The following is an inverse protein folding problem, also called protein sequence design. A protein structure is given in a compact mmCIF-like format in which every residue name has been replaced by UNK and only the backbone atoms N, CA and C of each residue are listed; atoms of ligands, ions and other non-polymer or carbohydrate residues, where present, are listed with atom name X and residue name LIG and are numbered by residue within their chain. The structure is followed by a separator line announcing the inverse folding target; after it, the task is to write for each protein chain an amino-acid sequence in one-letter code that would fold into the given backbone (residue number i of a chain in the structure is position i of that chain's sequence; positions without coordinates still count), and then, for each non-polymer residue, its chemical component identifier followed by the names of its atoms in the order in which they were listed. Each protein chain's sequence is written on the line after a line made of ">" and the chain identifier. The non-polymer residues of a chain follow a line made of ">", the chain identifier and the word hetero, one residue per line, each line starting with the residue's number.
data_IF_575913258368
#
_entry.id   IF_575913258368
#
_cell.length_a   1.000
_cell.length_b   1.000
_cell.length_c   1.000
_cell.angle_alpha   90.00
_cell.angle_beta   90.00
_cell.angle_gamma   90.00
#
_symmetry.space_group_name_H-M   'P 1'
#
loop_
_entity.id
_entity.type
_entity.pdbx_description
1 polymer ?
#
# COMPACT_ATOMS: atom_id res chain seq x y z
N UNK A 1 6.73 -34.03 5.28
CA UNK A 1 6.20 -32.82 5.83
C UNK A 1 6.18 -33.75 6.99
N UNK A 2 6.35 -33.25 8.24
CA UNK A 2 5.94 -33.11 9.71
C UNK A 2 4.28 -33.08 9.90
N UNK A 3 3.85 -33.83 10.57
CA UNK A 3 2.63 -33.89 10.73
C UNK A 3 1.87 -32.45 11.29
N UNK A 4 0.80 -31.22 11.71
CA UNK A 4 0.68 -30.29 12.29
C UNK A 4 0.00 -30.96 13.46
N UNK A 5 0.36 -29.78 14.45
CA UNK A 5 0.05 -30.46 15.62
C UNK A 5 -1.33 -29.86 15.59
N UNK A 6 -2.11 -30.20 16.92
CA UNK A 6 -3.32 -29.97 17.02
C UNK A 6 -3.95 -28.58 16.91
N UNK A 7 -2.73 -27.67 17.73
CA UNK A 7 -3.01 -26.56 18.30
C UNK A 7 -2.50 -25.86 17.00
N UNK A 8 -1.94 -26.04 16.18
CA UNK A 8 -1.40 -25.54 14.56
C UNK A 8 -2.36 -25.62 13.65
N UNK A 9 -3.38 -26.84 14.16
CA UNK A 9 -4.86 -27.29 12.71
C UNK A 9 -5.82 -26.07 13.39
N UNK A 10 -5.80 -25.49 14.75
CA UNK A 10 -6.88 -24.63 14.86
C UNK A 10 -6.52 -23.13 14.44
N UNK A 11 -5.36 -22.88 14.62
CA UNK A 11 -5.06 -21.44 14.24
C UNK A 11 -4.39 -21.52 12.42
N UNK A 12 -4.77 -22.58 12.11
CA UNK A 12 -4.98 -22.60 10.51
C UNK A 12 -6.72 -22.01 9.91
N UNK A 13 -7.71 -22.88 11.13
CA UNK A 13 -8.88 -22.40 10.72
C UNK A 13 -9.37 -21.15 10.95
N UNK A 14 -9.07 -20.38 12.38
CA UNK A 14 -9.03 -19.30 12.26
C UNK A 14 -8.53 -18.28 11.37
N UNK A 15 -6.94 -18.24 10.62
CA UNK A 15 -6.96 -17.91 9.95
C UNK A 15 -7.65 -17.65 8.88
N UNK A 16 -8.16 -18.81 8.34
CA UNK A 16 -8.71 -18.76 7.43
C UNK A 16 -10.42 -17.93 7.32
N UNK A 17 -10.55 -18.15 8.84
CA UNK A 17 -12.42 -16.91 9.09
C UNK A 17 -11.31 -15.84 8.84
N UNK A 18 -10.32 -15.41 9.42
CA UNK A 18 -10.38 -14.21 9.02
C UNK A 18 -9.78 -13.72 7.92
N UNK A 19 -9.00 -14.24 6.97
CA UNK A 19 -8.18 -13.79 5.49
C UNK A 19 -9.71 -13.70 4.51
N UNK A 20 -10.96 -14.88 4.96
CA UNK A 20 -12.43 -14.98 4.21
C UNK A 20 -12.85 -13.26 4.48
N UNK A 21 -13.20 -12.86 5.81
CA UNK A 21 -13.45 -11.89 6.09
C UNK A 21 -13.38 -10.32 5.28
N UNK A 22 -11.69 -10.27 5.59
CA UNK A 22 -11.38 -9.64 5.09
C UNK A 22 -11.05 -9.46 3.64
N UNK A 23 -10.98 -10.04 2.96
CA UNK A 23 -11.40 -10.59 1.11
C UNK A 23 -12.50 -9.98 0.83
N UNK A 24 -13.76 -10.54 1.67
CA UNK A 24 -15.00 -10.11 1.84
C UNK A 24 -14.70 -8.41 1.48
N UNK A 25 -14.40 -7.30 2.34
CA UNK A 25 -14.25 -6.07 2.79
C UNK A 25 -14.12 -5.53 1.60
N UNK A 26 -12.59 -6.01 0.99
CA UNK A 26 -12.31 -5.49 -0.74
C UNK A 26 -13.17 -6.02 -1.72
N UNK A 27 -13.61 -6.86 -1.25
CA UNK A 27 -14.59 -7.04 -2.59
C UNK A 27 -16.22 -6.39 -2.53
N UNK A 28 -16.34 -6.11 -1.15
CA UNK A 28 -17.67 -4.63 -0.74
C UNK A 28 -17.36 -3.92 -1.41
N UNK A 29 -16.23 -3.21 -1.20
CA UNK A 29 -16.06 -2.07 -1.07
C UNK A 29 -15.61 -1.82 -2.82
N UNK A 30 -15.69 -2.67 -3.42
CA UNK A 30 -16.41 -2.41 -5.46
C UNK A 30 -16.37 -1.26 -5.59
N UNK A 31 -16.23 -0.82 -6.55
CA UNK A 31 -16.61 0.82 -7.47
C UNK A 31 -18.12 0.08 -7.71
N UNK A 32 -18.73 1.01 -7.41
CA UNK A 32 -20.63 0.94 -7.62
C UNK A 32 -21.71 0.24 -6.99
N UNK A 33 -20.64 -0.53 -5.75
CA UNK A 33 -21.68 -0.86 -4.66
C UNK A 33 -21.55 -0.02 -3.60
N UNK A 34 -20.66 0.81 -3.61
CA UNK A 34 -20.46 1.81 -2.14
C UNK A 34 -21.19 3.29 -3.63
N UNK A 35 -21.41 4.02 -3.45
CA UNK A 35 -22.14 5.34 -4.19
C UNK A 35 -20.98 6.47 -3.89
N UNK A 36 -19.80 6.89 -4.58
CA UNK A 36 -19.28 8.34 -4.12
C UNK A 36 -19.94 9.12 -3.81
N UNK A 37 -19.69 9.95 -3.21
CA UNK A 37 -20.78 11.00 -2.53
C UNK A 37 -20.41 12.34 -3.53
N UNK A 38 -21.52 12.96 -3.75
CA UNK A 38 -21.59 13.91 -5.09
C UNK A 38 -20.48 15.11 -4.36
N UNK A 39 -19.51 15.72 -5.74
CA UNK A 39 -19.03 16.67 -5.33
C UNK A 39 -19.81 17.84 -5.31
N UNK A 40 -19.61 18.74 -3.97
CA UNK A 40 -20.54 19.90 -3.34
C UNK A 40 -20.90 21.20 -4.89
N UNK A 41 -22.21 21.53 -5.20
CA UNK A 41 -21.98 22.83 -6.35
C UNK A 41 -21.32 23.88 -5.26
N UNK A 42 -21.64 23.73 -3.76
CA UNK A 42 -20.62 25.03 -3.56
C UNK A 42 -19.26 24.71 -3.55
N UNK A 43 -18.22 25.44 -3.84
CA UNK A 43 -16.65 24.89 -3.49
C UNK A 43 -16.13 26.05 -2.20
N UNK A 44 -15.39 25.52 -1.16
CA UNK A 44 -15.36 26.10 0.09
C UNK A 44 -13.48 26.39 -0.38
N UNK A 45 -13.13 27.84 -1.11
CA UNK A 45 -12.05 28.54 -1.39
C UNK A 45 -11.23 28.38 0.01
N UNK A 46 -9.90 28.32 -0.09
CA UNK A 46 -8.91 27.92 0.75
C UNK A 46 -7.63 28.18 0.25
N UNK A 47 -6.32 28.70 0.83
CA UNK A 47 -5.37 28.66 0.20
C UNK A 47 -4.64 27.48 0.42
N UNK A 48 -3.87 27.36 -0.41
CA UNK A 48 -2.89 25.40 -0.70
C UNK A 48 -2.38 25.31 0.53
N UNK A 49 -1.42 26.02 1.50
CA UNK A 49 -0.92 25.87 2.88
C UNK A 49 -2.13 25.79 4.01
N UNK A 50 -3.41 26.00 3.63
CA UNK A 50 -4.53 25.93 4.89
C UNK A 50 -5.24 24.71 4.22
N UNK A 51 -5.63 24.42 3.01
CA UNK A 51 -5.86 22.92 2.97
C UNK A 51 -4.67 22.10 3.29
N UNK A 52 -3.85 21.89 2.99
CA UNK A 52 -2.68 21.24 3.22
C UNK A 52 -2.69 20.79 4.27
N UNK A 53 -2.71 21.76 5.33
CA UNK A 53 -2.44 21.90 6.61
C UNK A 53 -3.93 21.05 7.34
N UNK A 54 -5.19 21.54 7.16
CA UNK A 54 -5.92 20.55 7.21
C UNK A 54 -6.51 19.32 7.03
N UNK A 55 -6.15 18.63 6.09
CA UNK A 55 -5.60 17.40 5.23
C UNK A 55 -4.58 16.81 6.35
N UNK A 56 -3.67 16.84 6.41
CA UNK A 56 -2.74 16.46 6.77
C UNK A 56 -3.31 15.84 8.61
N UNK A 57 -4.30 17.36 9.28
CA UNK A 57 -4.67 17.03 10.65
C UNK A 57 -5.61 16.30 10.14
N UNK A 58 -6.68 15.97 9.28
CA UNK A 58 -7.08 15.06 9.33
C UNK A 58 -7.39 13.60 8.96
N UNK A 59 -6.08 13.91 8.70
CA UNK A 59 -5.31 11.80 7.97
C UNK A 59 -4.71 11.50 9.34
N UNK A 60 -4.69 12.22 10.14
CA UNK A 60 -3.71 12.03 11.28
C UNK A 60 -5.06 11.80 12.36
N UNK A 61 -5.59 12.23 12.18
CA UNK A 61 -7.87 12.09 12.92
C UNK A 61 -8.05 10.61 13.01
N UNK A 62 -7.48 10.26 11.20
CA UNK A 62 -8.21 8.69 10.95
C UNK A 62 -6.95 7.93 11.48
N UNK A 63 -5.86 8.27 11.99
CA UNK A 63 -5.12 6.96 12.65
C UNK A 63 -3.85 7.05 11.73
N UNK A 64 -3.87 8.30 10.60
CA UNK A 64 -2.07 8.11 10.04
C UNK A 64 -1.73 8.03 10.66
N UNK A 65 -0.21 7.54 10.89
CA UNK A 65 1.20 7.48 11.73
C UNK A 65 2.05 8.93 11.07
N UNK A 66 1.86 9.21 9.62
CA UNK A 66 2.33 9.86 8.66
C UNK A 66 1.65 10.18 7.31
N UNK A 67 1.80 11.26 7.02
CA UNK A 67 1.10 12.07 5.66
C UNK A 67 2.00 12.93 4.85
N UNK A 68 2.08 12.22 3.66
CA UNK A 68 2.53 13.32 2.80
C UNK A 68 2.18 13.50 1.28
N UNK A 69 2.57 14.44 0.14
CA UNK A 69 1.44 14.57 -0.87
C UNK A 69 2.99 14.91 -1.43
N UNK A 70 2.31 14.06 -2.76
CA UNK A 70 2.99 14.60 -4.26
C UNK A 70 2.16 15.11 -5.28
N UNK A 71 2.80 15.90 -6.32
CA UNK A 71 2.16 15.89 -7.66
C UNK A 71 2.61 14.66 -8.78
N UNK A 72 0.89 14.42 -9.54
CA UNK A 72 0.84 13.76 -10.41
C UNK A 72 1.76 14.33 -11.82
N UNK A 73 2.72 13.79 -12.13
CA UNK A 73 4.02 14.47 -12.84
C UNK A 73 4.37 13.78 -14.02
N UNK A 74 4.35 14.28 -15.61
CA UNK A 74 4.89 12.68 -16.48
C UNK A 74 5.64 12.17 -16.08
N UNK A 75 6.92 12.68 -15.25
CA UNK A 75 7.57 11.05 -15.19
C UNK A 75 7.21 9.95 -14.73
N UNK A 76 5.46 9.83 -13.88
CA UNK A 76 4.93 9.27 -13.25
C UNK A 76 4.56 7.96 -13.53
N UNK A 77 4.21 8.75 -15.35
CA UNK A 77 2.98 7.26 -15.76
C UNK A 77 3.61 6.15 -16.04
N UNK A 78 4.62 5.67 -15.98
CA UNK A 78 5.08 4.46 -15.50
C UNK A 78 4.70 3.80 -14.72
N UNK A 79 4.67 4.84 -13.74
CA UNK A 79 4.48 3.59 -12.22
C UNK A 79 2.84 3.23 -12.03
N UNK A 80 1.74 4.16 -13.33
CA UNK A 80 0.30 3.69 -13.38
C UNK A 80 0.21 2.67 -13.99
N UNK A 81 -0.92 1.74 -13.92
CA UNK A 81 -1.30 0.56 -14.67
C UNK A 81 -1.62 0.35 -15.83
N UNK A 82 -1.23 -0.34 -16.73
CA UNK A 82 -2.42 -0.05 -17.93
C UNK A 82 -3.92 -0.02 -17.77
N UNK A 83 -4.20 -1.45 -16.76
CA UNK A 83 -5.37 -1.65 -16.63
C UNK A 83 -5.68 -1.83 -15.01
N UNK A 84 -5.89 -0.45 -14.82
CA UNK A 84 -7.00 -0.60 -13.07
C UNK A 84 -7.87 -1.87 -12.63
N UNK A 85 -7.83 -1.92 -11.52
CA UNK A 85 -8.54 -2.98 -10.79
C UNK A 85 -10.37 -2.00 -10.98
N UNK A 86 -11.30 -3.18 -11.21
CA UNK A 86 -12.42 -3.03 -10.88
C UNK A 86 -13.13 -4.09 -9.70
N UNK A 87 -12.58 -4.82 -9.91
CA UNK A 87 -13.14 -6.02 -8.47
C UNK A 87 -11.87 -6.14 -7.46
N UNK A 88 -12.55 -6.02 -6.48
CA UNK A 88 -11.50 -6.66 -5.50
C UNK A 88 -11.03 -7.86 -5.60
N UNK A 89 -10.18 -8.47 -4.73
CA UNK A 89 -9.34 -9.61 -5.12
C UNK A 89 -9.52 -10.41 -3.69
N UNK A 90 -9.62 -11.65 -4.12
CA UNK A 90 -9.96 -12.92 -3.39
C UNK A 90 -8.35 -13.62 -3.07
N UNK A 91 -7.26 -13.63 -2.30
CA UNK A 91 -6.17 -14.00 -2.19
C UNK A 91 -5.84 -15.39 -1.83
N UNK A 92 -7.17 -16.08 -1.62
CA UNK A 92 -7.29 -17.77 -0.77
C UNK A 92 -7.82 -18.74 -2.21
N UNK A 93 -8.64 -17.53 -2.93
CA UNK A 93 -9.04 -18.59 -4.24
C UNK A 93 -10.46 -18.77 -3.91
N UNK A 94 -11.45 -17.60 -4.23
CA UNK A 94 -12.70 -18.01 -3.98
C UNK A 94 -13.34 -18.93 -5.57
N UNK A 95 -14.07 -20.26 -5.09
CA UNK A 95 -14.81 -21.08 -5.87
C UNK A 95 -15.67 -20.37 -6.94
N UNK A 96 -16.20 -18.87 -6.15
CA UNK A 96 -16.74 -17.76 -7.48
C UNK A 96 -16.46 -16.71 -8.13
N UNK A 97 -14.87 -16.78 -7.80
CA UNK A 97 -14.33 -15.41 -8.24
C UNK A 97 -14.57 -15.43 -10.05
N UNK A 98 -14.87 -14.23 -10.36
CA UNK A 98 -14.98 -14.09 -11.52
C UNK A 98 -13.50 -13.05 -11.59
N UNK A 99 -13.30 -13.58 -12.98
CA UNK A 99 -11.97 -12.79 -13.75
C UNK A 99 -12.15 -10.85 -13.84
N UNK A 100 -11.32 -10.02 -13.33
CA UNK A 100 -11.69 -8.70 -13.27
C UNK A 100 -10.94 -8.09 -14.59
N UNK A 101 -11.97 -8.08 -15.15
CA UNK A 101 -11.06 -7.21 -17.05
C UNK A 101 -10.90 -6.10 -16.42
N UNK A 102 -11.02 -5.73 -15.71
CA UNK A 102 -10.58 -4.26 -15.00
C UNK A 102 -11.28 -2.80 -15.76
N UNK A 103 -10.38 -1.77 -15.72
CA UNK A 103 -10.98 -0.83 -16.78
C UNK A 103 -9.18 0.00 -16.96
N UNK A 104 -9.68 0.32 -18.46
CA UNK A 104 -8.40 1.32 -18.89
C UNK A 104 -7.77 2.26 -17.77
N UNK A 105 -6.96 2.61 -17.20
CA UNK A 105 -6.35 4.07 -16.92
C UNK A 105 -6.34 4.96 -17.72
N UNK A 106 -6.79 5.89 -17.52
CA UNK A 106 -6.62 7.45 -18.50
C UNK A 106 -5.72 7.86 -18.16
N UNK A 107 -4.73 8.04 -19.33
CA UNK A 107 -3.10 9.27 -19.38
C UNK A 107 -4.06 10.69 -20.32
N UNK A 108 -3.76 11.80 -20.04
CA UNK A 108 -3.14 12.23 -18.95
C UNK A 108 -4.41 11.89 -17.64
N UNK A 109 -3.76 11.77 -16.33
CA UNK A 109 -4.47 10.98 -14.89
C UNK A 109 -5.15 12.23 -14.79
N UNK A 110 -6.65 12.37 -14.46
CA UNK A 110 -7.53 13.11 -13.76
C UNK A 110 -7.35 14.21 -12.66
N UNK A 111 -6.97 13.74 -12.00
CA UNK A 111 -5.91 14.01 -10.63
C UNK A 111 -4.68 15.09 -10.32
N UNK A 112 -4.36 16.06 -9.91
CA UNK A 112 -3.05 16.73 -10.08
C UNK A 112 -2.54 16.37 -8.83
N UNK A 113 -2.91 16.25 -7.70
CA UNK A 113 -2.59 15.86 -6.22
C UNK A 113 -2.63 14.01 -5.86
N UNK A 114 -1.65 13.56 -5.05
CA UNK A 114 -1.87 12.09 -4.58
C UNK A 114 -1.19 12.42 -3.10
N UNK A 115 -2.32 12.35 -2.11
CA UNK A 115 -2.43 12.72 -0.55
C UNK A 115 -1.64 10.97 -0.29
N UNK A 116 -0.65 10.45 0.19
CA UNK A 116 -0.37 9.51 0.95
C UNK A 116 -0.01 9.08 2.22
N UNK A 117 -1.06 8.53 2.95
CA UNK A 117 -0.76 8.08 4.33
C UNK A 117 -0.36 6.72 4.95
N UNK A 118 -0.10 6.29 5.73
CA UNK A 118 0.43 4.92 6.41
C UNK A 118 -0.08 4.63 7.49
N UNK A 119 -0.81 3.62 7.28
CA UNK A 119 -1.42 3.15 8.20
C UNK A 119 -0.75 1.92 9.03
N UNK A 120 -0.30 1.62 10.02
CA UNK A 120 1.09 1.11 11.22
C UNK A 120 0.13 -0.18 11.25
N UNK A 121 1.17 -1.16 10.75
CA UNK A 121 0.39 -2.73 11.34
C UNK A 121 0.79 -3.06 12.82
N UNK A 122 -0.25 -3.98 12.96
CA UNK A 122 0.38 -4.24 14.48
C UNK A 122 1.46 -5.24 14.73
N UNK A 123 2.40 -4.28 15.09
CA UNK A 123 3.84 -4.96 15.34
C UNK A 123 4.21 -6.46 16.08
N UNK A 124 3.00 -6.49 17.37
CA UNK A 124 2.90 -7.57 17.37
C UNK A 124 2.66 -8.98 16.58
N UNK A 125 2.00 -8.97 15.89
CA UNK A 125 1.83 -9.88 15.00
C UNK A 125 2.85 -9.96 14.03
N UNK A 126 3.11 -8.67 13.78
CA UNK A 126 4.79 -8.96 12.94
C UNK A 126 6.26 -9.62 12.97
N UNK A 127 5.93 -9.81 14.74
CA UNK A 127 6.83 -10.40 15.10
C UNK A 127 7.03 -11.43 15.41
N UNK A 128 5.75 -12.43 14.94
CA UNK A 128 5.60 -13.70 14.40
C UNK A 128 6.40 -13.70 12.99
N UNK A 129 6.78 -12.92 12.15
CA UNK A 129 7.43 -13.49 11.03
C UNK A 129 6.91 -13.89 9.55
N UNK A 130 6.21 -14.80 10.11
CA UNK A 130 5.93 -16.11 9.05
C UNK A 130 4.62 -16.77 9.80
N UNK A 131 3.42 -17.41 9.68
CA UNK A 131 2.48 -18.28 9.82
C UNK A 131 1.48 -17.73 9.17
N UNK A 132 0.40 -18.30 9.28
CA UNK A 132 -1.25 -18.44 8.56
C UNK A 132 -1.86 -16.73 9.49
N UNK A 133 -1.77 -16.67 10.98
CA UNK A 133 -2.01 -15.46 11.38
C UNK A 133 -1.28 -14.45 11.24
N UNK A 134 -0.12 -14.17 10.66
CA UNK A 134 0.68 -13.00 10.62
C UNK A 134 -0.33 -13.08 8.93
N UNK A 135 -0.50 -13.83 8.00
CA UNK A 135 -1.14 -12.97 6.96
C UNK A 135 -2.88 -12.45 7.33
N UNK A 136 -3.16 -13.38 8.24
CA UNK A 136 -4.73 -12.58 8.47
C UNK A 136 -4.75 -11.54 8.82
N UNK A 137 -3.66 -10.81 10.11
CA UNK A 137 -3.35 -9.80 10.42
C UNK A 137 -3.03 -8.77 9.16
N UNK A 138 -2.00 -9.12 8.75
CA UNK A 138 -1.46 -8.46 7.09
C UNK A 138 -3.11 -8.18 6.36
N UNK A 139 -3.93 -9.04 6.12
CA UNK A 139 -5.18 -8.73 5.58
C UNK A 139 -6.15 -7.59 6.55
N UNK A 140 -6.05 -8.46 7.85
CA UNK A 140 -6.62 -7.05 8.45
C UNK A 140 -6.36 -6.14 8.19
N UNK A 141 -5.06 -5.47 8.38
CA UNK A 141 -4.31 -3.93 8.17
C UNK A 141 -5.22 -3.55 6.30
N UNK A 142 -4.83 -4.38 5.46
CA UNK A 142 -5.70 -3.96 3.81
C UNK A 142 -6.82 -3.77 4.10
N UNK A 143 -7.52 -4.49 4.59
CA UNK A 143 -8.93 -4.04 4.90
C UNK A 143 -9.48 -2.54 5.71
N UNK A 144 -8.82 -2.84 6.88
CA UNK A 144 -8.76 -1.41 8.10
C UNK A 144 -7.93 -0.15 7.04
N UNK A 145 -7.42 -0.13 6.11
CA UNK A 145 -6.37 0.54 5.01
C UNK A 145 -7.16 1.16 4.38
N UNK A 146 -8.67 0.80 3.68
CA UNK A 146 -9.26 1.20 3.09
C UNK A 146 -10.36 2.26 3.58
N UNK A 147 -10.28 2.19 4.46
CA UNK A 147 -11.41 2.88 4.87
C UNK A 147 -11.12 4.85 5.38
N UNK A 148 -9.88 5.14 5.94
CA UNK A 148 -9.31 6.30 5.58
C UNK A 148 -9.23 7.23 4.52
N UNK A 149 -9.38 6.55 3.30
CA UNK A 149 -8.95 7.05 2.15
C UNK A 149 -10.61 7.46 1.67
N UNK A 150 -11.38 6.61 1.93
CA UNK A 150 -12.58 6.90 1.49
C UNK A 150 -14.12 7.94 2.21
N UNK A 151 -13.16 8.13 3.87
CA UNK A 151 -13.67 9.46 4.22
C UNK A 151 -13.06 10.11 3.79
N UNK A 152 -11.67 10.38 3.44
CA UNK A 152 -11.24 11.73 3.12
C UNK A 152 -11.85 12.24 1.56
N UNK A 153 -11.81 11.03 0.53
CA UNK A 153 -12.44 11.42 -0.67
C UNK A 153 -13.93 12.31 0.04
N UNK A 154 -14.58 11.38 0.51
CA UNK A 154 -16.34 12.04 0.56
C UNK A 154 -16.02 13.30 1.34
N UNK A 155 -15.03 13.69 2.45
CA UNK A 155 -15.31 14.88 2.40
C UNK A 155 -14.48 16.15 1.54
N UNK A 156 -13.49 15.88 0.95
CA UNK A 156 -12.86 16.72 -0.34
C UNK A 156 -13.89 16.99 -1.34
N UNK A 157 -15.02 15.97 -1.29
CA UNK A 157 -16.02 16.26 -2.96
C UNK A 157 -17.16 16.74 -1.85
N UNK A 158 -17.32 16.92 -0.11
CA UNK A 158 -18.27 18.06 0.26
C UNK A 158 -17.37 19.28 0.15
N UNK A 159 -16.01 19.47 0.10
CA UNK A 159 -15.54 20.79 0.12
C UNK A 159 -15.83 21.50 -1.19
N UNK A 160 -16.31 20.54 -2.22
CA UNK A 160 -16.47 21.02 -3.95
C UNK A 160 -15.58 20.73 -4.80
N UNK A 161 -14.38 19.81 -4.23
CA UNK A 161 -13.17 19.71 -5.25
C UNK A 161 -13.40 17.87 -5.58
N UNK A 162 -12.87 17.64 -6.46
CA UNK A 162 -13.20 16.05 -7.00
C UNK A 162 -11.97 15.29 -6.65
N UNK A 163 -12.02 13.57 -5.86
CA UNK A 163 -11.60 12.81 -5.44
C UNK A 163 -11.63 11.58 -5.64
N UNK A 164 -10.83 10.70 -5.50
CA UNK A 164 -11.07 9.16 -5.86
C UNK A 164 -9.95 8.49 -4.63
N UNK A 165 -10.10 7.86 -4.10
CA UNK A 165 -9.35 7.00 -3.17
C UNK A 165 -9.00 5.74 -4.00
N UNK A 166 -8.15 5.77 -3.44
CA UNK A 166 -7.11 4.46 -4.03
C UNK A 166 -7.24 3.35 -3.48
N UNK A 167 -8.31 2.52 -2.99
CA UNK A 167 -7.99 1.15 -2.30
C UNK A 167 -7.57 0.23 -2.71
N UNK A 168 -7.96 -1.18 -2.22
CA UNK A 168 -7.13 -2.18 -2.90
C UNK A 168 -8.29 -2.55 -3.74
N UNK A 169 -9.24 -2.44 -3.82
CA UNK A 169 -10.17 -2.80 -5.00
C UNK A 169 -10.39 -2.12 -6.09
N UNK A 170 -9.45 -0.89 -6.04
CA UNK A 170 -9.95 0.04 -7.25
C UNK A 170 -8.66 1.00 -7.51
N UNK A 171 -7.12 0.04 -7.24
CA UNK A 171 -5.88 0.49 -7.45
C UNK A 171 -5.31 1.29 -8.80
N UNK A 172 -4.87 1.90 -8.74
CA UNK A 172 -4.22 2.92 -10.52
C UNK A 172 -2.51 2.64 -10.37
N UNK A 173 -2.25 2.28 -9.46
CA UNK A 173 -0.42 2.66 -9.17
C UNK A 173 -0.10 1.69 -8.39
N UNK A 174 1.20 1.75 -8.81
CA UNK A 174 2.58 0.89 -7.95
C UNK A 174 2.73 2.36 -6.84
N UNK A 175 2.48 2.00 -5.79
CA UNK A 175 2.50 3.10 -4.28
C UNK A 175 3.57 3.79 -3.78
N UNK A 176 4.32 2.51 -4.22
CA UNK A 176 6.41 3.29 -3.53
C UNK A 176 6.64 4.00 -3.91
N UNK A 177 6.51 4.41 -5.70
CA UNK A 177 6.97 5.82 -5.83
C UNK A 177 6.31 6.73 -5.22
N UNK A 178 5.55 6.70 -5.36
CA UNK A 178 4.52 7.80 -4.75
C UNK A 178 4.43 8.37 -3.60
N UNK A 179 4.38 7.30 -2.54
CA UNK A 179 5.39 7.67 -1.48
C UNK A 179 6.32 8.05 -1.30
N UNK A 180 7.48 7.67 -2.70
CA UNK A 180 9.10 8.10 -1.62
C UNK A 180 9.34 9.49 -2.20
N UNK A 181 8.01 9.71 -3.35
CA UNK A 181 7.82 11.09 -3.92
C UNK A 181 7.57 12.07 -2.88
N UNK A 182 6.39 11.55 -1.96
CA UNK A 182 5.61 12.05 -1.28
C UNK A 182 6.39 12.85 0.39
N UNK A 183 7.59 11.94 0.15
CA UNK A 183 8.49 12.44 1.30
C UNK A 183 8.14 11.40 2.52
N UNK A 184 7.23 10.41 2.43
CA UNK A 184 7.04 9.04 3.17
C UNK A 184 8.18 8.51 4.28
N UNK A 185 8.90 8.45 3.24
CA UNK A 185 10.46 7.50 3.10
C UNK A 185 10.78 7.22 1.76
N UNK A 186 12.17 5.72 2.44
CA UNK A 186 12.65 5.83 1.00
C UNK A 186 12.22 4.23 0.65
N UNK A 187 13.31 3.53 -0.82
CA UNK A 187 12.58 2.52 -0.72
C UNK A 187 13.46 1.48 -0.68
N UNK A 188 13.31 0.53 0.32
CA UNK A 188 14.48 -0.21 1.29
C UNK A 188 15.04 -1.42 0.08
N UNK A 189 15.97 -1.99 0.58
CA UNK A 189 16.41 -3.47 -0.08
C UNK A 189 15.30 -4.55 -0.40
N UNK A 190 14.06 -4.70 0.65
CA UNK A 190 12.97 -5.54 0.17
C UNK A 190 11.87 -5.23 -0.69
N UNK A 191 12.15 -4.12 -1.32
CA UNK A 191 11.05 -3.43 -2.31
C UNK A 191 9.97 -2.70 -1.61
N UNK A 192 10.16 -2.46 -0.18
CA UNK A 192 8.98 -1.70 0.19
C UNK A 192 9.67 -0.40 1.01
N UNK A 193 9.13 0.31 0.96
CA UNK A 193 9.64 2.10 1.35
C UNK A 193 9.29 1.65 2.85
N UNK A 194 10.40 2.12 3.82
CA UNK A 194 11.10 2.27 5.07
C UNK A 194 10.86 3.59 4.90
N UNK A 195 9.94 3.95 6.24
CA UNK A 195 9.91 5.00 6.83
C UNK A 195 10.97 5.15 8.01
N UNK A 196 11.43 6.69 8.54
CA UNK A 196 12.27 6.75 9.66
C UNK A 196 11.76 6.21 10.62
N UNK A 197 10.80 6.01 11.02
CA UNK A 197 9.76 5.36 12.13
C UNK A 197 9.86 3.75 11.66
N UNK A 198 10.10 3.01 10.83
CA UNK A 198 10.59 1.54 10.41
C UNK A 198 10.08 1.14 9.19
N UNK A 199 9.74 -0.21 8.74
CA UNK A 199 9.25 -1.08 7.94
C UNK A 199 7.68 -1.28 7.88
N UNK A 200 7.06 -1.30 9.07
CA UNK A 200 5.50 -1.83 9.56
C UNK A 200 4.56 -1.30 9.47
N UNK A 201 4.21 -0.73 8.12
CA UNK A 201 3.28 0.13 7.47
C UNK A 201 2.48 0.02 6.33
N UNK A 202 1.50 0.30 6.34
CA UNK A 202 0.48 0.19 4.65
C UNK A 202 0.65 1.64 4.25
N UNK A 203 0.45 1.35 2.83
CA UNK A 203 0.33 2.55 1.91
C UNK A 203 -1.29 2.94 1.78
N UNK A 204 -1.55 4.25 1.84
CA UNK A 204 -3.34 4.76 1.52
C UNK A 204 -2.93 6.13 1.03
N UNK A 205 -4.06 5.93 -0.47
CA UNK A 205 -3.83 6.92 -1.29
C UNK A 205 -5.01 7.88 -1.65
N UNK A 206 -5.00 8.82 -1.47
CA UNK A 206 -6.23 9.55 -2.21
C UNK A 206 -6.18 10.76 -3.51
N UNK A 207 -6.27 10.42 -4.29
CA UNK A 207 -5.90 11.40 -5.59
C UNK A 207 -7.34 12.65 -5.48
N UNK A 208 -6.64 13.78 -6.02
CA UNK A 208 -7.62 14.76 -5.74
C UNK A 208 -7.06 16.22 -6.40
N UNK A 209 -8.35 17.11 -6.71
CA UNK A 209 -7.80 18.90 -7.76
C UNK A 209 -7.68 19.54 -6.37
N UNK A 210 -7.77 19.53 -5.47
CA UNK A 210 -8.17 20.27 -4.18
C UNK A 210 -6.52 20.62 -4.31
N UNK A 211 -6.25 21.47 -4.05
CA UNK A 211 -4.95 22.42 -4.23
C UNK A 211 -4.36 22.65 -2.74
N UNK A 212 -3.07 21.84 -3.15
CA UNK A 212 -1.98 21.83 -1.77
C UNK A 212 -1.03 21.77 -1.89
N UNK A 213 -0.12 21.94 -1.06
CA UNK A 213 1.51 22.22 -0.81
C UNK A 213 2.55 20.22 -1.02
N UNK A 214 2.89 20.24 -2.37
CA UNK A 214 3.43 19.17 -2.07
C UNK A 214 4.46 19.15 -1.26
N UNK A 215 4.68 17.75 -0.68
CA UNK A 215 6.01 17.75 0.09
C UNK A 215 7.07 17.33 -0.42
N UNK A 216 8.26 16.74 -0.36
CA UNK A 216 9.84 16.61 -0.67
C UNK A 216 10.64 15.33 -0.34
N UNK A 217 10.57 14.56 -1.47
CA UNK A 217 11.36 12.82 -0.90
C UNK A 217 12.40 13.32 0.42
N UNK A 218 12.65 12.43 0.80
CA UNK A 218 13.32 12.48 2.00
C UNK A 218 14.60 11.59 1.79
N UNK A 219 16.06 11.77 2.89
CA UNK A 219 17.00 11.07 2.49
C UNK A 219 17.24 10.92 3.92
N UNK A 220 17.34 9.86 4.48
CA UNK A 220 17.77 9.50 6.13
C UNK A 220 18.74 7.96 6.04
N UNK A 221 19.80 7.97 4.78
CA UNK A 221 20.72 7.74 4.83
C UNK A 221 19.93 5.71 4.42
N UNK A 222 19.05 5.56 4.32
CA UNK A 222 18.52 4.21 4.21
C UNK A 222 19.53 3.46 3.34
N UNK A 223 19.82 4.30 1.76
CA UNK A 223 20.52 3.42 1.11
C UNK A 223 21.98 2.71 1.35
N UNK A 224 22.64 3.57 2.00
CA UNK A 224 24.28 3.17 2.67
C UNK A 224 23.78 1.81 3.80
N UNK A 225 22.75 2.16 4.60
CA UNK A 225 22.34 1.07 5.89
C UNK A 225 21.84 0.15 5.01
N UNK A 226 21.10 -0.04 4.25
CA UNK A 226 20.78 -1.54 3.11
C UNK A 226 21.54 -2.18 2.67
N UNK A 227 22.95 -1.59 2.29
CA UNK A 227 24.15 -2.02 1.61
C UNK A 227 24.82 -2.79 2.39
N UNK A 228 25.14 -2.64 3.61
CA UNK A 228 25.69 -3.43 4.47
C UNK A 228 24.83 -4.25 5.51
N UNK A 229 23.09 -3.55 6.06
CA UNK A 229 22.87 -4.30 6.80
C UNK A 229 22.48 -5.80 6.60
N UNK A 230 21.70 -6.17 4.89
CA UNK A 230 21.23 -7.38 4.56
C UNK A 230 20.31 -8.43 5.05
N UNK A 231 19.95 -7.97 6.67
CA UNK A 231 19.14 -8.20 7.34
C UNK A 231 17.88 -9.68 6.43
N UNK A 232 17.39 -8.74 6.19
CA UNK A 232 15.84 -8.90 5.42
C UNK A 232 16.05 -9.96 4.50
N UNK A 233 16.75 -9.60 3.62
CA UNK A 233 17.31 -10.71 2.44
C UNK A 233 17.58 -12.30 2.98
N UNK A 234 18.91 -12.03 4.46
CA UNK A 234 19.41 -13.29 5.18
C UNK A 234 18.66 -14.40 5.93
N UNK A 235 17.26 -13.41 5.82
CA UNK A 235 16.37 -13.86 6.32
C UNK A 235 15.23 -14.40 6.10
N UNK A 236 15.46 -14.17 4.40
CA UNK A 236 14.03 -13.93 3.59
C UNK A 236 13.75 -15.99 3.15
N UNK A 237 12.40 -16.72 3.69
CA UNK A 237 12.46 -17.90 3.52
C UNK A 237 12.22 -18.29 2.08
N UNK A 238 11.97 -17.33 1.25
CA UNK A 238 12.06 -17.88 0.16
C UNK A 238 13.13 -17.64 -0.87
N UNK A 239 14.15 -16.87 -0.27
CA UNK A 239 15.03 -16.49 -0.99
C UNK A 239 14.86 -15.90 -2.17
N UNK A 240 14.09 -14.66 -1.77
CA UNK A 240 13.26 -13.45 -3.06
C UNK A 240 14.07 -12.53 -2.69
N UNK A 241 14.86 -12.13 -1.94
CA UNK A 241 15.38 -10.67 -2.07
C UNK A 241 17.05 -10.95 -2.10
N UNK A 242 17.73 -9.90 -2.99
CA UNK A 242 18.70 -9.77 -3.50
C UNK A 242 20.05 -9.79 -2.12
N UNK A 243 20.85 -10.30 -2.26
CA UNK A 243 22.60 -10.40 -1.06
C UNK A 243 23.43 -9.26 -1.65
N UNK A 244 23.07 -8.61 -2.86
CA UNK A 244 24.19 -8.05 -3.86
C UNK A 244 23.97 -6.79 -2.50
N UNK A 245 25.49 -5.90 -2.32
CA UNK A 245 26.22 -4.59 -1.63
C UNK A 245 25.14 -3.45 -2.32
N UNK A 246 25.47 -3.55 -3.81
CA UNK A 246 25.08 -2.46 -4.30
C UNK A 246 23.55 -2.62 -4.80
N UNK A 247 22.42 -1.47 -5.09
CA UNK A 247 21.26 -1.62 -6.23
C UNK A 247 21.68 -1.94 -7.55
N UNK A 248 21.23 -2.19 -8.40
CA UNK A 248 21.23 -2.89 -9.69
C UNK A 248 20.24 -1.80 -10.43
N UNK A 249 20.73 -1.27 -11.72
CA UNK A 249 19.45 -0.56 -12.65
C UNK A 249 18.77 -1.78 -12.89
N UNK A 250 17.34 -1.64 -13.06
CA UNK A 250 16.62 -2.41 -14.13
C UNK A 250 15.75 -1.84 -14.78
N UNK A 251 15.87 -1.94 -16.02
CA UNK A 251 15.17 -1.50 -17.05
C UNK A 251 14.03 -2.64 -17.54
N UNK A 252 12.52 -2.06 -16.79
CA UNK A 252 11.58 -2.38 -17.00
C UNK A 252 10.59 -2.03 -17.88
N UNK A 253 9.45 -1.50 -17.58
CA UNK A 253 8.01 -0.79 -18.26
C UNK A 253 9.35 1.13 -17.96
N UNK A 254 9.91 0.81 -16.61
CA UNK A 254 10.34 2.07 -16.03
C UNK A 254 11.67 1.63 -16.01
N UNK A 255 12.90 2.53 -15.93
CA UNK A 255 14.08 2.83 -15.51
C UNK A 255 14.23 2.58 -13.74
N UNK A 256 14.33 2.06 -13.05
CA UNK A 256 14.56 1.99 -11.71
C UNK A 256 15.93 1.45 -10.97
N UNK A 257 16.18 2.34 -10.05
CA UNK A 257 17.40 1.68 -9.06
C UNK A 257 16.77 0.97 -7.70
N UNK A 258 17.44 -0.69 -7.48
CA UNK A 258 16.94 -1.27 -6.72
C UNK A 258 17.77 -2.62 -5.89
N UNK A 259 17.29 -2.73 -5.51
CA UNK A 259 18.15 -4.62 -4.97
C UNK A 259 16.87 -5.42 -5.90
N UNK A 260 17.57 -6.34 -6.53
CA UNK A 260 16.37 -7.67 -6.70
C UNK A 260 15.31 -7.88 -5.99
N UNK A 261 14.40 -8.35 -6.52
CA UNK A 261 13.45 -9.01 -6.11
C UNK A 261 12.38 -9.66 -6.75
N UNK A 262 12.49 -10.99 -6.43
CA UNK A 262 12.16 -12.12 -7.13
C UNK A 262 10.17 -12.02 -6.62
N UNK A 263 9.63 -11.37 -7.09
CA UNK A 263 8.28 -11.39 -6.70
C UNK A 263 7.24 -12.95 -6.98
N UNK A 264 7.73 -13.65 -7.93
CA UNK A 264 7.37 -14.91 -7.82
C UNK A 264 7.56 -16.21 -7.00
N UNK A 265 8.58 -16.25 -6.13
CA UNK A 265 8.82 -16.51 -5.02
C UNK A 265 8.59 -16.10 -3.51
N UNK A 266 8.71 -15.22 -3.75
CA UNK A 266 7.75 -14.07 -2.33
C UNK A 266 6.50 -14.50 -2.44
N UNK A 267 5.51 -14.40 -3.38
CA UNK A 267 4.34 -14.59 -3.37
C UNK A 267 3.60 -15.90 -3.35
N UNK A 268 4.55 -16.80 -3.90
CA UNK A 268 4.11 -18.48 -3.87
C UNK A 268 4.54 -18.91 -2.34
N UNK A 269 5.79 -17.85 -1.54
CA UNK A 269 5.96 -18.21 -0.49
C UNK A 269 4.87 -18.07 0.66
N UNK A 270 4.39 -16.80 0.45
CA UNK A 270 3.01 -16.25 0.97
C UNK A 270 1.96 -16.67 0.91
N UNK A 271 1.72 -17.48 -0.34
CA UNK A 271 0.29 -18.37 -0.27
C UNK A 271 0.19 -19.77 -0.18
N UNK A 272 1.30 -19.84 0.66
CA UNK A 272 1.53 -21.41 0.84
C UNK A 272 1.57 -21.54 3.00
N UNK A 273 2.56 -20.06 3.42
CA UNK A 273 2.69 -19.92 4.73
C UNK A 273 2.33 -18.76 5.66
N UNK A 274 1.87 -17.96 4.77
CA UNK A 274 1.91 -16.19 5.22
C UNK A 274 3.39 -15.93 5.83
N UNK A 275 3.68 -14.56 5.42
CA UNK A 275 5.11 -13.86 5.71
C UNK A 275 4.97 -12.72 5.95
N UNK A 276 5.79 -12.26 6.93
CA UNK A 276 5.76 -10.95 6.74
C UNK A 276 7.75 -10.54 7.27
N UNK A 277 8.28 -11.65 7.28
CA UNK A 277 9.47 -11.91 7.57
C UNK A 277 10.64 -10.07 7.48
N UNK A 278 10.38 -10.15 6.76
CA UNK A 278 11.51 -8.91 5.92
C UNK A 278 10.86 -7.58 6.52
N UNK A 279 9.82 -7.00 6.90
CA UNK A 279 9.39 -6.31 7.73
C UNK A 279 9.50 -6.05 9.00
N UNK A 280 9.36 -7.32 9.77
CA UNK A 280 9.67 -7.80 11.09
C UNK A 280 10.65 -8.07 11.42
N UNK A 281 12.21 -8.14 10.49
CA UNK A 281 13.24 -8.42 11.17
C UNK A 281 13.96 -7.01 10.56
N UNK A 282 13.53 -6.06 9.96
CA UNK A 282 14.25 -4.94 9.81
C UNK A 282 14.40 -3.91 11.08
N UNK A 283 15.86 -3.57 11.06
CA UNK A 283 15.84 -3.17 12.11
C UNK A 283 15.23 -1.66 12.67
#
# INVERSE_FOLDING_TARGET
>A
MSEISDEEKLDYTWSNAFQMAMDSWHVSLAPGKFAQAPISATKVEMSPETATAKIKNLCRWFGAEDVGICEVTEDMKPFFYSIGRTQGTYTTGHKNYQEDKGRAIPWPYPYKYCIVMTDKCDAKTLDGLRGPLVEASTKIACAQSDFAPHYLESIIRTLGYDAKANPFSNTDIMEEPFAVKAGIGELGRSGIVITPFGAQFRLMEVFTNLPLVPDKPIDFGLQEFCKVCKKCAENCPAGAISNDDEPSEFVTTVKSIRWSQDGKKCLAYRLAYGCSTCQGVCP
#
